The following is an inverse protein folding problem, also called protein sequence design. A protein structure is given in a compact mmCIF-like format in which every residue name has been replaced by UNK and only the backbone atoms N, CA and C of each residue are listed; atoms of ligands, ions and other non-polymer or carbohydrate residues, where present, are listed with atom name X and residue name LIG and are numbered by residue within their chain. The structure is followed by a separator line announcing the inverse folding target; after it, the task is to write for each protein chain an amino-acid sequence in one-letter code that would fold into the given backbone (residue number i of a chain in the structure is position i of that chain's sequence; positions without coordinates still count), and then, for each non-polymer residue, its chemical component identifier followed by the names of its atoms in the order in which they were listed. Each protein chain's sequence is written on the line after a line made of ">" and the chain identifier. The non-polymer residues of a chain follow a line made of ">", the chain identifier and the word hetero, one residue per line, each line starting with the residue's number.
data_IF_166810441514
#
_entry.id   IF_166810441514
#
_cell.length_a   1.000
_cell.length_b   1.000
_cell.length_c   1.000
_cell.angle_alpha   90.00
_cell.angle_beta   90.00
_cell.angle_gamma   90.00
#
_symmetry.space_group_name_H-M   'P 1'
#
loop_
_entity.id
_entity.type
_entity.pdbx_description
1 polymer ?
#
# COMPACT_ATOMS: atom_id res chain seq x y z
N UNK A 1 5.73 41.91 -3.22
CA UNK A 1 4.91 41.21 -4.22
C UNK A 1 3.22 41.04 -3.63
N UNK A 2 2.33 41.38 -4.00
CA UNK A 2 0.92 41.53 -3.85
C UNK A 2 0.58 40.43 -3.42
N UNK A 3 0.00 40.47 -2.59
CA UNK A 3 -1.14 39.24 -2.14
C UNK A 3 -2.18 39.04 -2.08
N UNK A 4 -2.82 37.69 -2.26
CA UNK A 4 -4.32 38.09 -2.67
C UNK A 4 -4.89 36.51 -1.89
N UNK A 5 -5.78 36.87 -1.15
CA UNK A 5 -6.40 35.85 -0.51
C UNK A 5 -7.32 35.27 -1.36
N UNK A 6 -7.52 33.79 -1.37
CA UNK A 6 -8.25 32.75 -2.44
C UNK A 6 -8.75 32.22 -1.42
N UNK A 7 -10.28 32.17 -1.94
CA UNK A 7 -11.31 30.69 -1.64
C UNK A 7 -11.46 31.30 0.05
N UNK A 8 -12.56 30.30 0.55
CA UNK A 8 -13.01 30.71 1.74
C UNK A 8 -11.95 30.58 2.98
N UNK A 9 -12.08 31.10 4.03
CA UNK A 9 -11.27 31.60 5.39
C UNK A 9 -10.61 30.39 6.02
N UNK A 10 -11.25 29.51 5.91
CA UNK A 10 -10.90 28.10 6.28
C UNK A 10 -9.78 27.03 5.54
N UNK A 11 -9.52 27.63 4.36
CA UNK A 11 -8.46 27.66 4.01
C UNK A 11 -7.11 28.04 4.21
N UNK A 12 -7.42 29.09 4.80
CA UNK A 12 -5.93 30.50 5.04
C UNK A 12 -5.02 30.02 3.53
N UNK A 13 -5.31 30.16 2.50
CA UNK A 13 -5.33 30.04 1.36
C UNK A 13 -4.48 31.57 0.82
N UNK A 14 -3.38 31.87 0.53
CA UNK A 14 -2.98 33.13 0.32
C UNK A 14 -1.92 32.72 -1.24
N UNK A 15 -1.67 33.54 -1.87
CA UNK A 15 -1.27 33.74 -3.42
C UNK A 15 -0.40 34.71 -3.41
N UNK A 16 1.08 34.98 -2.95
CA UNK A 16 1.84 36.00 -3.49
C UNK A 16 2.28 36.37 -5.04
N UNK A 17 2.36 37.13 -5.52
CA UNK A 17 2.56 36.86 -7.14
C UNK A 17 3.90 38.49 -7.37
N UNK A 18 4.80 37.88 -8.63
CA UNK A 18 5.36 39.61 -8.62
C UNK A 18 4.60 40.09 -9.81
N UNK A 19 3.62 39.40 -10.39
CA UNK A 19 2.81 40.71 -11.03
C UNK A 19 1.02 40.38 -10.63
N UNK A 20 0.47 41.57 -10.89
CA UNK A 20 -0.56 41.89 -10.72
C UNK A 20 -1.54 40.16 -11.27
N UNK A 21 -2.60 39.76 -10.72
CA UNK A 21 -3.46 38.75 -11.11
C UNK A 21 -4.08 39.39 -11.75
N UNK A 22 -4.74 38.30 -13.16
CA UNK A 22 -6.01 39.12 -13.62
C UNK A 22 -7.46 38.54 -12.76
N UNK A 23 -8.52 39.47 -12.94
CA UNK A 23 -9.50 39.09 -11.94
C UNK A 23 -10.35 37.72 -12.22
N UNK A 24 -10.20 37.23 -13.64
CA UNK A 24 -10.44 35.90 -13.80
C UNK A 24 -9.98 34.82 -13.28
N UNK A 25 -8.22 34.97 -13.30
CA UNK A 25 -7.67 34.29 -12.72
C UNK A 25 -7.77 34.21 -11.33
N UNK A 26 -7.94 35.11 -10.35
CA UNK A 26 -7.98 35.18 -8.92
C UNK A 26 -9.73 34.21 -8.75
N UNK A 27 -10.77 34.61 -9.36
CA UNK A 27 -11.71 33.64 -9.85
C UNK A 27 -11.89 32.40 -9.75
N UNK A 28 -11.10 32.47 -10.76
CA UNK A 28 -10.84 30.51 -11.38
C UNK A 28 -10.15 29.95 -10.02
N UNK A 29 -9.05 30.29 -9.52
CA UNK A 29 -8.27 29.79 -8.45
C UNK A 29 -9.37 29.85 -6.98
N UNK A 30 -10.29 30.59 -6.82
CA UNK A 30 -11.20 31.08 -5.84
C UNK A 30 -12.17 29.88 -5.77
N UNK A 31 -13.05 29.29 -6.98
CA UNK A 31 -13.60 28.15 -7.61
C UNK A 31 -13.08 27.02 -7.23
N UNK A 32 -11.24 27.04 -7.34
CA UNK A 32 -11.13 25.56 -7.11
C UNK A 32 -10.80 24.96 -5.54
N UNK A 33 -10.45 26.53 -4.84
CA UNK A 33 -10.34 26.51 -3.49
C UNK A 33 -11.90 26.57 -2.39
N UNK A 34 -12.94 26.82 -2.98
CA UNK A 34 -14.35 26.61 -2.33
C UNK A 34 -14.56 24.74 -2.53
N UNK A 35 -14.05 24.54 -4.06
CA UNK A 35 -14.34 22.82 -4.27
C UNK A 35 -13.24 21.83 -3.42
N UNK A 36 -12.03 22.45 -3.17
CA UNK A 36 -11.29 21.90 -2.15
C UNK A 36 -11.87 21.77 -0.87
N UNK A 37 -12.40 23.03 -0.30
CA UNK A 37 -13.00 22.75 0.81
C UNK A 37 -14.17 22.24 1.19
N UNK A 38 -15.00 21.75 -0.01
CA UNK A 38 -16.08 20.89 0.43
C UNK A 38 -15.86 19.59 0.20
N UNK A 39 -14.84 19.28 -0.71
CA UNK A 39 -14.12 18.05 -1.10
C UNK A 39 -13.88 17.23 0.54
N UNK A 40 -13.26 18.31 1.01
CA UNK A 40 -12.55 18.11 2.42
C UNK A 40 -13.35 18.04 3.74
N UNK A 41 -14.42 18.26 3.28
CA UNK A 41 -14.95 18.04 4.46
C UNK A 41 -16.24 16.32 3.89
N UNK A 42 -16.12 16.03 3.05
CA UNK A 42 -16.58 15.09 2.44
C UNK A 42 -16.10 13.54 2.31
N UNK A 43 -15.60 13.13 3.08
CA UNK A 43 -14.53 11.64 3.12
C UNK A 43 -14.47 10.98 1.35
N UNK A 44 -16.01 11.06 0.77
CA UNK A 44 -15.61 10.49 -0.60
C UNK A 44 -15.69 11.10 -1.67
N UNK A 45 -15.15 11.84 -1.02
CA UNK A 45 -14.65 13.01 -2.14
C UNK A 45 -12.90 13.11 -2.39
N UNK A 46 -12.01 12.35 -1.60
CA UNK A 46 -11.03 12.43 -1.33
C UNK A 46 -10.31 12.64 -2.59
N UNK A 47 -9.97 11.43 -3.48
CA UNK A 47 -9.55 11.66 -5.05
C UNK A 47 -9.91 12.48 -5.55
N UNK A 48 -11.04 13.33 -5.88
CA UNK A 48 -11.77 14.49 -6.03
C UNK A 48 -11.22 15.86 -5.54
N UNK A 49 -10.71 15.91 -4.04
CA UNK A 49 -9.91 17.26 -3.74
C UNK A 49 -8.45 16.79 -3.97
N UNK A 50 -8.26 15.88 -4.15
CA UNK A 50 -6.11 16.01 -4.55
C UNK A 50 -6.25 16.21 -5.84
N UNK A 51 -7.13 15.99 -7.27
CA UNK A 51 -7.00 16.10 -8.03
C UNK A 51 -7.19 17.77 -7.96
N UNK A 52 -8.17 18.92 -7.31
CA UNK A 52 -8.26 19.70 -7.61
C UNK A 52 -7.22 20.28 -6.60
N UNK A 53 -6.45 20.35 -5.91
CA UNK A 53 -5.43 20.68 -5.42
C UNK A 53 -3.99 20.73 -6.00
N UNK A 54 -3.97 19.81 -6.68
CA UNK A 54 -3.14 19.73 -8.10
C UNK A 54 -3.16 20.76 -9.16
N UNK A 55 -4.56 20.76 -9.73
CA UNK A 55 -4.82 21.86 -10.60
C UNK A 55 -4.82 23.43 -10.03
N UNK A 56 -4.81 23.12 -8.88
CA UNK A 56 -5.04 24.37 -8.27
C UNK A 56 -3.37 24.80 -7.42
N UNK A 57 -2.61 24.37 -8.23
CA UNK A 57 -1.01 24.16 -7.66
C UNK A 57 -0.69 24.83 -8.79
N UNK A 58 -0.81 23.66 -9.67
CA UNK A 58 -0.43 24.27 -11.20
C UNK A 58 -0.94 25.95 -11.75
N UNK A 59 -2.00 25.97 -12.05
CA UNK A 59 -2.52 27.51 -11.86
C UNK A 59 -1.70 28.04 -11.53
N UNK A 60 -1.37 28.47 -9.72
CA UNK A 60 -0.55 29.45 -9.25
C UNK A 60 0.70 29.30 -9.77
N UNK A 61 1.22 28.03 -9.80
CA UNK A 61 2.91 28.52 -10.42
C UNK A 61 2.56 28.68 -11.88
N UNK A 62 1.67 28.51 -12.90
CA UNK A 62 1.52 28.67 -14.21
C UNK A 62 1.31 30.68 -14.18
N UNK A 63 1.10 31.24 -13.35
CA UNK A 63 1.00 32.58 -12.96
C UNK A 63 1.96 33.11 -12.49
N UNK A 64 2.98 32.65 -11.86
CA UNK A 64 4.14 33.35 -11.73
C UNK A 64 3.89 33.43 -9.99
N UNK A 65 2.89 32.89 -9.14
CA UNK A 65 2.14 32.67 -8.02
C UNK A 65 3.06 32.08 -7.10
N UNK A 66 3.50 32.10 -5.82
CA UNK A 66 3.81 31.49 -4.61
C UNK A 66 2.48 31.33 -3.75
N UNK A 67 2.41 30.23 -3.10
CA UNK A 67 1.38 30.69 -2.36
C UNK A 67 1.70 29.96 -0.80
N UNK A 68 1.07 30.09 0.25
CA UNK A 68 0.98 30.26 1.45
C UNK A 68 -0.16 29.63 1.72
N UNK A 69 -0.59 28.50 2.55
CA UNK A 69 -1.61 27.67 3.34
C UNK A 69 -1.15 27.17 4.80
N UNK A 70 -1.90 27.39 5.94
CA UNK A 70 -1.48 26.36 6.86
C UNK A 70 -2.36 25.37 7.33
N UNK A 71 -3.53 25.47 6.17
CA UNK A 71 -4.33 24.35 6.80
C UNK A 71 -4.36 23.16 5.58
N UNK A 72 -3.92 23.90 4.14
CA UNK A 72 -3.54 22.95 3.40
C UNK A 72 -2.36 22.58 2.37
N UNK A 73 -1.63 21.48 2.58
CA UNK A 73 -0.44 21.47 1.42
C UNK A 73 -0.79 21.47 -0.04
N UNK A 74 -1.24 21.92 -0.73
CA UNK A 74 -1.17 22.07 -1.90
C UNK A 74 -0.18 21.50 -3.06
N UNK A 75 1.22 21.65 -2.76
CA UNK A 75 2.30 21.19 -3.11
C UNK A 75 3.04 19.95 -3.20
N UNK A 76 2.78 18.93 -2.02
CA UNK A 76 2.90 17.63 -1.82
C UNK A 76 2.28 16.69 -1.19
N UNK A 77 0.81 15.85 -1.93
CA UNK A 77 0.98 14.37 -1.37
C UNK A 77 1.90 13.81 -2.23
N UNK A 78 2.88 14.00 -1.17
CA UNK A 78 4.10 12.98 -1.78
C UNK A 78 3.44 11.68 -1.96
N UNK A 79 3.82 11.16 -3.89
CA UNK A 79 3.46 9.95 -3.98
C UNK A 79 3.70 8.63 -3.00
N UNK A 80 3.02 8.56 -2.32
CA UNK A 80 3.11 7.12 -1.15
C UNK A 80 3.92 6.00 -1.62
N UNK A 81 3.79 5.56 -3.23
CA UNK A 81 4.85 4.65 -3.29
C UNK A 81 6.35 5.36 -3.81
N UNK A 82 6.51 6.74 -4.06
CA UNK A 82 7.93 7.03 -4.35
C UNK A 82 8.53 7.29 -2.67
N UNK A 83 7.35 7.95 -1.58
CA UNK A 83 7.88 7.94 -0.24
C UNK A 83 8.22 6.31 0.32
N UNK A 84 7.20 5.44 0.31
CA UNK A 84 7.74 4.15 0.86
C UNK A 84 9.39 3.52 0.18
N UNK A 85 9.59 3.83 -1.29
CA UNK A 85 10.41 3.45 -1.48
C UNK A 85 11.59 4.20 -1.26
N UNK A 86 11.75 5.37 -0.83
CA UNK A 86 12.60 6.30 -0.50
C UNK A 86 13.09 5.49 0.77
N UNK A 87 11.69 5.14 2.06
CA UNK A 87 12.21 4.45 3.40
C UNK A 87 12.98 3.17 2.71
N UNK A 88 12.56 2.19 1.73
CA UNK A 88 13.05 1.23 1.35
C UNK A 88 14.92 1.18 0.93
N UNK A 89 14.98 2.53 0.09
CA UNK A 89 16.46 2.46 -0.47
C UNK A 89 17.49 3.38 0.78
N UNK A 90 16.79 3.61 2.15
CA UNK A 90 18.08 4.43 2.99
C UNK A 90 18.40 3.39 3.75
N UNK A 91 18.01 1.84 3.26
CA UNK A 91 18.11 1.12 4.05
C UNK A 91 18.60 -0.29 3.12
N UNK A 92 19.33 0.97 1.84
CA UNK A 92 20.10 -0.27 1.23
C UNK A 92 18.84 -1.76 0.64
N UNK A 93 17.52 -1.27 0.46
CA UNK A 93 16.60 -2.19 -0.03
C UNK A 93 16.81 -3.92 0.80
N UNK A 94 17.23 -3.48 2.10
CA UNK A 94 17.23 -4.71 3.29
C UNK A 94 16.70 -4.47 4.31
N UNK A 95 15.90 -5.63 5.40
CA UNK A 95 15.27 -5.26 6.50
C UNK A 95 16.01 -5.03 7.05
N UNK A 96 15.67 -3.89 8.04
CA UNK A 96 16.84 -3.16 9.13
C UNK A 96 16.66 -4.39 10.05
N UNK A 97 17.39 -4.42 11.66
CA UNK A 97 17.12 -4.77 12.96
C UNK A 97 16.30 -4.18 13.25
N UNK A 98 15.66 -2.62 13.46
CA UNK A 98 14.57 -2.48 14.07
C UNK A 98 13.34 -2.93 13.24
N UNK A 99 13.02 -3.71 12.98
CA UNK A 99 11.99 -3.94 11.52
C UNK A 99 10.99 -3.75 12.04
N UNK A 100 10.61 -3.38 13.35
CA UNK A 100 9.23 -2.76 13.74
C UNK A 100 8.43 -1.97 13.36
N UNK A 101 9.48 -0.77 13.76
CA UNK A 101 9.11 0.75 13.64
C UNK A 101 9.07 0.89 11.90
N UNK A 102 10.21 0.34 11.57
CA UNK A 102 10.53 0.28 9.40
C UNK A 102 9.36 -0.16 8.72
N UNK A 103 8.51 -1.56 9.57
CA UNK A 103 7.14 -1.81 8.73
C UNK A 103 5.97 -1.03 9.14
N UNK A 104 6.11 -0.47 10.05
CA UNK A 104 4.81 0.07 10.67
C UNK A 104 4.74 1.09 9.69
N UNK A 105 6.36 2.14 9.67
CA UNK A 105 5.93 3.31 8.83
C UNK A 105 5.75 3.16 7.52
N UNK A 106 6.14 1.81 6.34
CA UNK A 106 5.79 1.54 5.06
C UNK A 106 4.17 1.18 5.31
N UNK A 107 3.98 0.55 6.02
CA UNK A 107 2.33 -0.12 6.37
C UNK A 107 1.51 1.27 6.38
N UNK A 108 1.92 2.37 7.04
CA UNK A 108 1.25 3.58 7.21
C UNK A 108 0.94 3.99 5.79
N UNK A 109 2.07 4.00 4.87
CA UNK A 109 1.97 4.95 4.04
C UNK A 109 1.14 3.84 3.06
N UNK A 110 1.60 2.63 2.57
CA UNK A 110 0.41 1.78 1.87
C UNK A 110 -1.00 1.07 2.19
N UNK A 111 -0.98 1.73 3.68
CA UNK A 111 -2.35 1.89 3.45
C UNK A 111 -3.64 2.64 3.08
N UNK A 112 -2.74 3.68 2.75
CA UNK A 112 -3.36 4.78 2.08
C UNK A 112 -3.00 5.15 0.35
N UNK A 113 -2.51 3.59 -0.25
CA UNK A 113 -2.37 3.61 -1.21
C UNK A 113 -3.54 3.11 -2.05
N UNK A 114 -3.55 3.59 -3.21
CA UNK A 114 -4.90 2.55 -4.40
C UNK A 114 -3.79 1.40 -4.50
N UNK A 115 -4.77 0.32 -5.31
CA UNK A 115 -4.42 -1.12 -5.63
C UNK A 115 -3.46 -0.96 -6.81
N UNK A 116 -3.44 0.23 -7.35
CA UNK A 116 -2.14 -0.01 -8.76
C UNK A 116 -1.30 0.52 -7.83
N UNK A 117 -1.03 1.78 -7.06
CA UNK A 117 -0.01 1.82 -5.98
C UNK A 117 0.47 0.80 -5.63
N UNK A 118 -0.12 0.23 -4.60
CA UNK A 118 0.40 -0.86 -4.06
C UNK A 118 1.07 -1.89 -5.36
N UNK A 119 0.39 -2.62 -6.31
CA UNK A 119 0.86 -3.37 -7.47
C UNK A 119 1.87 -2.64 -7.90
N UNK A 120 2.42 -1.37 -8.27
CA UNK A 120 3.38 -0.84 -8.31
C UNK A 120 4.61 -0.63 -7.39
N UNK A 121 3.94 -0.22 -6.19
CA UNK A 121 4.85 -0.78 -4.84
C UNK A 121 5.87 -2.19 -4.84
N UNK A 122 4.67 -2.86 -5.20
CA UNK A 122 5.35 -4.71 -4.98
C UNK A 122 6.30 -4.65 -6.23
N UNK A 123 5.80 -4.57 -7.50
CA UNK A 123 6.57 -4.39 -8.44
C UNK A 123 7.92 -4.04 -8.31
N UNK A 124 8.42 -2.75 -7.91
CA UNK A 124 9.71 -2.30 -7.39
C UNK A 124 10.12 -2.51 -5.82
N UNK A 125 9.36 -3.44 -5.16
CA UNK A 125 10.20 -3.97 -3.71
C UNK A 125 10.88 -4.78 -3.94
N UNK A 126 12.16 -5.30 -3.13
CA UNK A 126 12.86 -6.30 -3.37
C UNK A 126 12.07 -7.50 -3.08
N UNK A 127 12.36 -8.62 -3.15
CA UNK A 127 11.33 -9.94 -3.13
C UNK A 127 11.47 -10.31 -1.13
N UNK A 128 12.84 -10.53 -0.52
CA UNK A 128 12.92 -10.23 0.68
C UNK A 128 11.97 -9.25 1.54
N UNK A 129 12.48 -7.86 1.08
CA UNK A 129 11.69 -6.49 1.57
C UNK A 129 9.89 -6.73 1.41
N UNK A 130 9.38 -7.23 0.56
CA UNK A 130 7.99 -7.25 0.31
C UNK A 130 7.92 -8.39 1.04
N UNK A 131 8.27 -9.56 1.32
CA UNK A 131 7.61 -10.67 2.23
C UNK A 131 8.00 -10.49 3.52
N UNK A 132 8.93 -9.65 3.69
CA UNK A 132 9.01 -8.92 4.87
C UNK A 132 7.97 -7.82 5.57
N UNK A 133 7.50 -7.10 5.28
CA UNK A 133 6.01 -6.30 4.58
C UNK A 133 4.57 -7.46 5.04
N UNK A 134 4.62 -8.23 4.06
CA UNK A 134 3.47 -9.36 4.30
C UNK A 134 3.63 -9.72 5.62
N UNK A 135 4.92 -10.18 6.04
CA UNK A 135 5.03 -11.11 7.54
C UNK A 135 4.42 -10.04 8.47
N UNK A 136 5.41 -9.16 8.27
CA UNK A 136 4.79 -8.04 9.66
C UNK A 136 3.13 -7.84 9.39
N UNK A 137 2.51 -8.41 8.40
CA UNK A 137 0.77 -7.86 8.98
C UNK A 137 0.24 -9.43 9.02
N UNK A 138 1.10 -10.09 9.07
CA UNK A 138 0.52 -11.59 9.71
C UNK A 138 0.51 -11.56 11.21
N UNK A 139 -0.42 -12.15 11.27
CA UNK A 139 -0.85 -12.36 13.23
C UNK A 139 0.35 -13.01 13.68
N UNK A 140 0.95 -12.23 14.84
CA UNK A 140 2.03 -12.72 15.46
C UNK A 140 1.71 -13.98 15.93
N UNK A 141 2.59 -15.00 15.99
CA UNK A 141 3.35 -16.24 16.63
C UNK A 141 4.22 -16.56 17.05
N UNK A 142 4.74 -17.21 18.28
CA UNK A 142 5.82 -17.53 18.52
C UNK A 142 6.25 -18.40 17.70
N UNK A 143 5.59 -19.67 16.82
CA UNK A 143 6.11 -20.76 15.79
C UNK A 143 5.94 -19.79 14.42
N UNK A 144 5.72 -18.45 14.06
CA UNK A 144 5.97 -18.35 12.73
C UNK A 144 7.26 -17.09 12.65
N UNK A 145 8.23 -17.34 11.98
CA UNK A 145 9.25 -17.16 12.04
C UNK A 145 9.47 -16.80 10.40
N UNK A 146 10.05 -15.74 9.95
CA UNK A 146 10.43 -15.28 8.00
C UNK A 146 11.43 -16.08 8.21
N UNK A 147 11.35 -17.07 7.42
CA UNK A 147 12.93 -17.29 6.79
C UNK A 147 13.19 -17.19 5.51
N UNK A 148 14.14 -16.62 4.56
CA UNK A 148 14.22 -15.70 3.34
C UNK A 148 12.70 -15.30 2.86
N UNK A 149 11.67 -15.84 2.35
CA UNK A 149 10.85 -15.62 1.76
C UNK A 149 9.47 -16.69 2.27
N UNK A 150 9.41 -17.16 3.47
CA UNK A 150 9.15 -18.27 3.75
C UNK A 150 8.71 -18.52 5.48
N UNK A 151 7.41 -18.45 5.93
CA UNK A 151 6.87 -18.45 6.86
C UNK A 151 6.49 -20.28 7.02
N UNK A 152 7.44 -20.92 7.74
CA UNK A 152 7.55 -22.39 7.76
C UNK A 152 8.21 -22.95 6.23
N UNK A 153 6.72 -23.65 5.40
CA UNK A 153 7.00 -24.24 4.63
C UNK A 153 6.29 -23.64 3.56
N UNK A 154 6.15 -22.49 3.58
CA UNK A 154 4.52 -21.75 2.70
C UNK A 154 5.36 -19.66 2.40
N UNK A 155 5.63 -20.02 1.05
CA UNK A 155 6.20 -18.80 0.56
C UNK A 155 5.08 -18.12 0.38
N UNK A 156 5.20 -16.32 1.07
CA UNK A 156 4.78 -15.43 1.12
C UNK A 156 5.00 -14.03 0.62
N UNK A 157 5.96 -14.30 -1.05
CA UNK A 157 6.24 -13.74 -1.82
C UNK A 157 5.19 -12.97 -2.18
N UNK A 158 4.22 -14.05 -2.90
CA UNK A 158 2.93 -13.39 -4.13
C UNK A 158 1.28 -13.05 -3.43
N UNK A 159 1.72 -12.95 -1.86
CA UNK A 159 0.40 -12.23 -1.19
C UNK A 159 0.41 -11.13 -1.05
N UNK A 160 -1.00 -10.65 -1.33
CA UNK A 160 -1.62 -9.31 -1.27
C UNK A 160 -0.70 -8.37 0.85
N UNK A 161 -0.57 -7.25 0.47
CA UNK A 161 0.15 -6.90 1.80
C UNK A 161 -1.07 -6.40 2.48
N UNK A 162 -2.36 -6.54 2.13
CA UNK A 162 -3.45 -5.82 2.89
C UNK A 162 -4.94 -7.21 1.84
N UNK A 163 -5.03 -8.03 2.67
CA UNK A 163 -5.56 -9.16 2.51
C UNK A 163 -7.03 -8.92 2.73
N UNK A 164 -7.94 -9.61 1.78
CA UNK A 164 -9.49 -9.17 1.76
C UNK A 164 -10.32 -10.21 2.46
N UNK A 165 -11.18 -10.17 3.23
CA UNK A 165 -11.58 -11.30 4.06
C UNK A 165 -12.40 -12.44 3.12
N UNK A 166 -12.22 -13.46 3.40
CA UNK A 166 -13.02 -14.27 2.98
C UNK A 166 -14.44 -14.58 2.84
N UNK A 167 -15.22 -14.79 2.28
CA UNK A 167 -16.32 -14.40 2.45
C UNK A 167 -17.46 -15.44 1.40
N UNK A 168 -18.06 -16.94 2.57
CA UNK A 168 -17.86 -17.18 3.65
C UNK A 168 -16.48 -17.75 3.99
N UNK A 169 -16.81 -16.94 5.87
CA UNK A 169 -15.20 -17.93 6.28
C UNK A 169 -15.12 -19.33 6.32
N UNK A 170 -13.60 -20.01 6.39
CA UNK A 170 -13.97 -21.26 6.07
C UNK A 170 -13.93 -22.11 7.27
N UNK A 171 -14.57 -23.27 7.86
CA UNK A 171 -15.08 -23.81 8.81
C UNK A 171 -14.03 -24.16 9.70
N UNK A 172 -12.34 -23.88 9.21
CA UNK A 172 -11.74 -24.18 9.97
C UNK A 172 -11.22 -22.62 11.00
N UNK A 173 -11.22 -21.61 10.19
CA UNK A 173 -11.31 -20.04 10.80
C UNK A 173 -12.23 -20.04 11.90
N UNK A 174 -13.69 -20.08 11.65
CA UNK A 174 -14.73 -20.52 12.05
C UNK A 174 -14.54 -20.94 13.38
N UNK A 175 -14.18 -22.01 13.47
CA UNK A 175 -13.94 -22.87 15.00
C UNK A 175 -12.87 -22.54 15.85
N UNK A 176 -11.88 -21.61 15.07
CA UNK A 176 -10.46 -21.36 15.86
C UNK A 176 -10.61 -19.88 16.22
N UNK A 177 -11.86 -19.14 15.77
CA UNK A 177 -11.99 -17.90 15.93
C UNK A 177 -10.88 -17.00 15.66
N UNK A 178 -10.61 -16.84 14.68
CA UNK A 178 -9.30 -16.04 13.77
C UNK A 178 -10.13 -15.74 12.71
N UNK A 179 -9.36 -14.62 11.82
CA UNK A 179 -9.28 -13.91 11.07
C UNK A 179 -9.47 -14.91 9.27
N UNK A 180 -10.43 -14.73 8.37
CA UNK A 180 -10.15 -15.67 7.46
C UNK A 180 -10.37 -14.81 6.02
N UNK A 181 -8.69 -14.62 6.09
CA UNK A 181 -8.06 -13.77 4.87
C UNK A 181 -7.58 -14.37 3.83
N UNK A 182 -8.29 -14.19 2.37
CA UNK A 182 -7.44 -14.08 1.53
C UNK A 182 -5.70 -14.17 1.03
N UNK A 183 -5.30 -15.14 0.73
CA UNK A 183 -3.77 -14.91 0.56
C UNK A 183 -3.62 -14.00 -0.78
N UNK A 184 -3.84 -13.65 -1.94
CA UNK A 184 -3.89 -12.99 -3.35
C UNK A 184 -4.99 -13.46 -4.06
N UNK A 185 -5.14 -12.77 -5.19
CA UNK A 185 -6.49 -12.96 -6.04
C UNK A 185 -6.65 -14.02 -6.72
N UNK A 186 -7.34 -15.32 -6.84
CA UNK A 186 -7.93 -16.62 -7.36
C UNK A 186 -7.40 -17.80 -6.80
N UNK A 187 -6.99 -17.95 -5.29
CA UNK A 187 -6.26 -18.58 -4.58
C UNK A 187 -7.43 -19.25 -3.43
N UNK A 188 -7.88 -20.76 -3.65
CA UNK A 188 -8.72 -21.29 -2.52
C UNK A 188 -8.47 -21.18 -0.48
N UNK A 189 -7.50 -21.11 -0.90
CA UNK A 189 -7.32 -21.44 0.62
C UNK A 189 -6.56 -20.00 1.20
N UNK A 190 -7.27 -20.20 2.48
CA UNK A 190 -7.49 -18.66 3.37
C UNK A 190 -5.44 -18.76 4.03
N UNK A 191 -5.07 -17.37 4.71
CA UNK A 191 -3.94 -17.16 4.85
C UNK A 191 -3.58 -17.94 5.82
N UNK A 192 -4.55 -18.91 7.32
CA UNK A 192 -3.97 -19.02 8.37
C UNK A 192 -4.30 -20.64 7.94
N UNK A 193 -5.16 -21.37 7.05
CA UNK A 193 -4.87 -22.01 6.87
C UNK A 193 -3.88 -22.57 5.28
N UNK A 194 -3.61 -21.95 5.38
CA UNK A 194 -2.01 -21.60 4.50
C UNK A 194 -1.15 -22.35 5.25
N UNK A 195 -0.67 -21.34 6.42
CA UNK A 195 0.42 -21.40 7.50
C UNK A 195 0.32 -22.69 8.25
N UNK A 196 -0.86 -23.02 8.75
CA UNK A 196 -0.95 -24.33 9.31
C UNK A 196 -1.23 -25.09 8.73
N UNK A 197 -0.77 -25.33 6.90
CA UNK A 197 -1.04 -26.60 6.09
C UNK A 197 -2.40 -27.06 5.87
N UNK A 198 -3.23 -26.75 6.25
CA UNK A 198 -5.04 -27.26 6.62
C UNK A 198 -5.55 -27.31 5.13
N UNK A 199 -6.51 -27.98 5.08
CA UNK A 199 -7.21 -27.61 3.90
C UNK A 199 -8.25 -26.63 3.92
N UNK A 200 -8.78 -25.59 3.54
CA UNK A 200 -9.72 -25.22 3.49
C UNK A 200 -11.28 -25.36 3.61
N UNK A 201 -11.59 -26.05 4.27
CA UNK A 201 -12.91 -26.56 3.76
C UNK A 201 -13.86 -25.34 3.37
N UNK A 202 -14.84 -25.17 2.30
CA UNK A 202 -15.93 -24.36 2.19
C UNK A 202 -16.61 -23.91 3.31
N UNK A 203 -17.25 -23.03 3.44
CA UNK A 203 -18.14 -23.19 4.50
C UNK A 203 -19.65 -23.69 4.12
N UNK A 204 -20.10 -25.27 4.24
CA UNK A 204 -21.16 -25.41 3.53
C UNK A 204 -22.12 -24.74 3.96
N UNK A 205 -23.26 -24.79 3.21
CA UNK A 205 -24.84 -24.22 2.82
C UNK A 205 -25.15 -24.54 4.36
N UNK A 206 -25.16 -23.53 5.56
CA UNK A 206 -25.52 -24.35 6.96
C UNK A 206 -25.12 -24.42 7.96
N UNK A 207 -23.56 -24.35 8.35
CA UNK A 207 -23.00 -25.06 9.31
C UNK A 207 -24.21 -24.90 10.23
N UNK A 208 -24.88 -26.43 10.90
CA UNK A 208 -24.95 -27.16 12.17
C UNK A 208 -24.05 -26.97 12.62
N UNK A 209 -23.56 -26.17 13.85
CA UNK A 209 -22.12 -26.31 14.49
C UNK A 209 -22.20 -27.63 15.30
N UNK A 210 -20.95 -28.25 14.65
CA UNK A 210 -20.29 -29.77 14.78
C UNK A 210 -21.02 -29.78 16.37
N UNK A 211 -21.99 -30.49 16.54
CA UNK A 211 -22.27 -31.12 18.06
C UNK A 211 -20.86 -31.35 18.50
N UNK A 212 -21.02 -30.98 19.71
CA UNK A 212 -19.58 -30.90 20.97
C UNK A 212 -19.18 -32.23 20.54
N UNK A 213 -18.16 -32.79 19.70
CA UNK A 213 -18.11 -34.32 20.31
C UNK A 213 -16.75 -33.96 21.22
N UNK A 214 -17.42 -33.92 22.53
CA UNK A 214 -17.40 -34.02 23.72
C UNK A 214 -17.37 -35.71 23.66
N UNK A 215 -16.54 -36.36 23.21
CA UNK A 215 -15.75 -37.24 24.26
C UNK A 215 -15.97 -37.37 25.41
N UNK A 216 -16.94 -37.07 26.21
CA UNK A 216 -17.28 -37.78 27.45
C UNK A 216 -17.00 -39.23 27.67
N UNK A 217 -15.83 -39.40 27.99
CA UNK A 217 -15.01 -41.02 28.76
C UNK A 217 -16.23 -40.97 29.81
N UNK A 218 -17.23 -42.44 29.02
CA UNK A 218 -18.45 -42.96 29.83
C UNK A 218 -17.52 -44.02 30.56
N UNK A 219 -17.17 -43.94 31.72
CA UNK A 219 -16.87 -44.96 32.08
C UNK A 219 -17.72 -45.77 32.25
N UNK A 220 -18.26 -46.52 32.29
CA UNK A 220 -19.02 -47.87 32.87
C UNK A 220 -18.14 -49.33 32.58
N UNK A 221 -17.78 -49.59 33.56
CA UNK A 221 -17.10 -51.04 33.51
C UNK A 221 -16.82 -51.44 35.30
N UNK A 222 -17.52 -52.21 35.83
CA UNK A 222 -17.61 -52.71 36.92
C UNK A 222 -16.70 -53.49 37.13
N UNK A 223 -15.95 -53.93 38.46
CA UNK A 223 -15.63 -55.74 38.80
C UNK A 223 -14.74 -56.82 37.75
N UNK A 224 -13.87 -56.35 38.69
CA UNK A 224 -12.14 -57.43 38.95
C UNK A 224 -11.24 -56.92 39.51
N UNK A 225 -10.97 -57.68 40.51
CA UNK A 225 -10.07 -58.12 42.40
C UNK A 225 -9.11 -58.80 41.52
N UNK A 226 -7.93 -58.20 42.37
CA UNK A 226 -6.34 -59.27 42.99
C UNK A 226 -5.80 -59.52 41.79
N UNK A 227 -4.26 -59.17 42.30
CA UNK A 227 -3.35 -59.28 41.63
C UNK A 227 -1.76 -59.19 41.75
N UNK A 228 -1.36 -59.10 42.48
CA UNK A 228 0.06 -59.05 43.21
C UNK A 228 1.16 -57.62 42.60
N UNK A 229 1.60 -57.51 43.69
CA UNK A 229 2.91 -56.11 43.49
C UNK A 229 3.85 -56.34 42.85
N UNK A 230 4.55 -55.51 42.06
CA UNK A 230 5.66 -55.66 41.41
C UNK A 230 6.47 -54.05 42.21
N UNK A 231 7.49 -54.22 43.32
CA UNK A 231 8.05 -53.58 43.26
C UNK A 231 9.58 -53.57 42.28
N UNK A 232 9.90 -52.44 41.68
CA UNK A 232 11.31 -51.68 41.21
C UNK A 232 10.79 -50.17 40.41
N UNK A 233 11.81 -49.30 40.32
CA UNK A 233 13.19 -48.97 40.98
C UNK A 233 13.43 -47.68 41.00
N UNK A 234 13.36 -46.81 41.98
CA UNK A 234 14.17 -45.33 42.05
C UNK A 234 15.53 -45.25 41.73
N UNK A 235 15.09 -44.81 39.78
CA UNK A 235 17.05 -44.52 39.01
C UNK A 235 16.59 -42.86 39.00
N UNK A 236 17.60 -42.17 39.86
CA UNK A 236 17.63 -40.88 40.07
C UNK A 236 18.32 -40.41 38.67
N UNK A 237 17.89 -39.06 37.91
CA UNK A 237 18.91 -38.49 36.77
C UNK A 237 18.39 -37.26 36.86
N UNK A 238 19.53 -36.61 38.50
CA UNK A 238 20.83 -35.62 38.20
C UNK A 238 20.36 -34.51 37.41
N UNK A 239 20.31 -33.90 37.66
CA UNK A 239 20.92 -32.17 37.12
C UNK A 239 21.74 -31.82 36.76
N UNK A 240 21.91 -31.44 35.52
CA UNK A 240 22.97 -30.51 35.07
C UNK A 240 22.64 -29.47 34.05
N UNK A 241 23.34 -28.58 35.43
CA UNK A 241 23.53 -27.09 34.62
C UNK A 241 24.48 -27.05 33.45
N UNK A 242 24.66 -26.13 32.85
CA UNK A 242 24.94 -25.26 31.58
C UNK A 242 25.38 -26.12 30.15
N UNK A 243 25.05 -25.74 29.17
CA UNK A 243 26.44 -24.84 28.48
C UNK A 243 25.47 -24.11 27.31
N UNK A 244 25.71 -22.93 27.93
CA UNK A 244 25.76 -21.37 26.53
C UNK A 244 26.76 -21.96 25.26
N UNK A 245 26.26 -22.30 23.69
CA UNK A 245 27.51 -22.35 23.12
C UNK A 245 26.82 -21.07 22.12
N UNK A 246 27.80 -20.40 21.62
CA UNK A 246 28.18 -19.17 20.80
C UNK A 246 28.12 -19.66 19.28
N UNK A 247 27.18 -18.89 18.69
CA UNK A 247 26.70 -19.64 17.13
C UNK A 247 27.34 -18.59 16.41
N UNK A 248 28.61 -18.47 15.81
CA UNK A 248 29.35 -17.78 15.34
C UNK A 248 30.38 -18.40 14.51
N UNK A 249 29.91 -18.82 12.94
CA UNK A 249 30.59 -18.70 11.81
C UNK A 249 29.35 -20.10 11.44
N UNK A 250 28.84 -19.09 10.30
CA UNK A 250 28.29 -20.22 8.96
C UNK A 250 28.30 -19.61 7.81
N UNK A 251 29.32 -19.89 6.96
CA UNK A 251 29.36 -19.82 5.64
C UNK A 251 29.04 -18.90 4.39
N UNK A 252 30.22 -17.63 4.60
CA UNK A 252 29.81 -16.62 3.27
C UNK A 252 30.17 -16.95 2.32
N UNK A 253 30.84 -17.98 1.45
CA UNK A 253 30.96 -18.54 0.79
C UNK A 253 29.45 -18.76 -0.40
N UNK A 254 28.39 -19.46 0.04
CA UNK A 254 27.46 -19.40 -0.96
C UNK A 254 26.68 -17.99 -1.83
N UNK A 255 26.71 -17.17 -1.05
CA UNK A 255 25.95 -15.89 -1.43
C UNK A 255 26.34 -15.27 -2.58
N UNK A 256 27.68 -15.46 -3.33
CA UNK A 256 27.89 -14.83 -4.54
C UNK A 256 27.71 -15.33 -5.69
N UNK A 257 26.95 -16.65 -5.69
CA UNK A 257 26.68 -17.34 -7.09
C UNK A 257 25.13 -16.99 -7.22
N UNK A 258 24.49 -16.15 -5.94
CA UNK A 258 23.06 -16.50 -6.15
C UNK A 258 22.76 -15.02 -6.85
N UNK A 259 23.37 -13.94 -6.67
CA UNK A 259 23.12 -12.59 -7.09
C UNK A 259 23.28 -12.63 -8.33
N UNK A 260 23.70 -13.51 -9.52
CA UNK A 260 23.93 -13.30 -10.82
C UNK A 260 22.65 -13.97 -11.74
N UNK A 261 21.73 -14.41 -11.27
CA UNK A 261 20.53 -15.02 -11.71
C UNK A 261 19.37 -13.71 -11.61
N UNK A 262 18.81 -13.33 -10.71
CA UNK A 262 17.99 -12.56 -10.38
C UNK A 262 18.00 -10.90 -11.32
N UNK A 263 19.21 -10.34 -11.98
CA UNK A 263 19.09 -10.01 -13.05
C UNK A 263 18.54 -9.63 -14.41
N UNK A 264 18.18 -10.76 -14.85
CA UNK A 264 18.21 -11.39 -16.17
C UNK A 264 16.47 -11.53 -16.48
N UNK A 265 15.76 -11.24 -15.51
CA UNK A 265 14.17 -11.31 -15.93
C UNK A 265 13.73 -10.02 -15.50
N UNK A 266 14.37 -8.30 -15.20
CA UNK A 266 14.38 -7.56 -14.91
C UNK A 266 14.13 -6.76 -16.92
N UNK A 267 15.25 -7.08 -17.72
CA UNK A 267 15.28 -6.38 -18.39
C UNK A 267 14.83 -6.75 -19.61
N UNK A 268 13.52 -7.41 -19.84
CA UNK A 268 12.76 -8.34 -20.92
C UNK A 268 11.63 -7.94 -20.78
N UNK A 269 11.04 -7.25 -19.45
CA UNK A 269 9.62 -6.95 -19.09
C UNK A 269 9.56 -5.27 -19.29
N UNK A 270 10.54 -5.25 -18.47
CA UNK A 270 10.94 -3.44 -18.73
C UNK A 270 11.09 -2.69 -20.32
N UNK A 271 11.76 -3.40 -20.51
CA UNK A 271 11.98 -2.95 -22.41
C UNK A 271 10.09 -2.60 -22.81
N UNK A 272 9.08 -3.81 -22.66
CA UNK A 272 7.90 -3.78 -23.26
C UNK A 272 6.92 -2.45 -22.79
N UNK A 273 6.93 -2.49 -21.00
CA UNK A 273 6.39 -0.93 -20.64
C UNK A 273 6.79 0.33 -21.17
N UNK A 274 7.93 0.34 -21.02
CA UNK A 274 9.14 1.19 -21.50
C UNK A 274 8.24 1.97 -22.79
N UNK A 275 8.87 1.29 -23.58
CA UNK A 275 7.95 1.57 -25.46
C UNK A 275 6.63 1.57 -24.74
N UNK A 276 5.74 1.26 -24.87
CA UNK A 276 4.25 1.53 -24.45
C UNK A 276 4.51 3.29 -23.60
N UNK A 277 4.96 3.22 -22.70
CA UNK A 277 4.72 4.37 -21.93
C UNK A 277 5.54 5.77 -23.07
N UNK A 278 6.53 5.82 -23.96
CA UNK A 278 6.92 6.96 -24.82
C UNK A 278 6.18 7.12 -25.60
N UNK A 279 5.20 5.67 -26.34
CA UNK A 279 3.88 5.97 -27.17
C UNK A 279 2.74 6.57 -26.76
N UNK A 280 2.41 6.57 -24.98
CA UNK A 280 1.68 7.30 -24.17
C UNK A 280 2.03 8.78 -24.46
N UNK A 281 3.19 9.21 -23.81
CA UNK A 281 4.09 10.35 -23.99
C UNK A 281 3.90 11.43 -25.02
N UNK A 282 4.01 10.39 -26.51
CA UNK A 282 4.01 11.11 -27.50
C UNK A 282 3.11 11.74 -27.97
N UNK A 283 1.58 10.83 -27.76
CA UNK A 283 0.40 10.96 -27.68
C UNK A 283 -0.07 12.19 -27.47
N UNK A 284 0.22 12.33 -25.54
CA UNK A 284 -0.39 13.47 -24.69
C UNK A 284 0.50 14.53 -25.53
N UNK A 285 1.78 14.80 -25.61
CA UNK A 285 2.32 16.05 -26.20
C UNK A 285 1.74 16.30 -27.51
N UNK A 286 1.02 15.64 -28.44
CA UNK A 286 0.19 15.93 -29.91
C UNK A 286 -0.86 16.41 -29.16
N UNK A 287 -1.85 16.09 -28.12
CA UNK A 287 -2.70 16.40 -27.78
C UNK A 287 -2.33 17.68 -27.35
N UNK A 288 -1.47 18.14 -26.45
CA UNK A 288 -1.03 19.57 -25.49
C UNK A 288 -0.84 20.59 -27.13
N UNK A 289 -0.32 19.81 -27.97
CA UNK A 289 0.02 21.10 -28.99
C UNK A 289 -1.10 21.30 -30.10
N UNK A 290 -2.38 20.40 -30.00
CA UNK A 290 -3.43 20.56 -30.80
C UNK A 290 -4.87 21.52 -30.03
N UNK A 291 -4.58 21.16 -28.78
CA UNK A 291 -5.04 22.41 -27.37
C UNK A 291 -4.41 23.61 -27.93
N UNK A 292 -3.23 23.62 -27.38
CA UNK A 292 -2.27 24.90 -28.11
C UNK A 292 -2.48 25.34 -29.16
N UNK A 293 -2.91 24.97 -30.03
CA UNK A 293 -3.12 25.83 -31.76
C UNK A 293 -4.26 26.42 -31.78
N UNK A 294 -5.63 25.20 -30.88
CA UNK A 294 -6.78 25.53 -30.69
C UNK A 294 -7.10 26.98 -29.91
N UNK A 295 -6.43 27.30 -28.59
CA UNK A 295 -6.51 28.63 -27.74
C UNK A 295 -5.83 29.50 -28.37
N UNK A 296 -4.48 29.34 -29.63
CA UNK A 296 -4.32 30.80 -30.44
C UNK A 296 -4.91 31.00 -31.67
N UNK A 297 -5.94 30.08 -32.35
CA UNK A 297 -7.00 30.45 -33.03
C UNK A 297 -8.12 30.78 -32.36
N UNK A 298 -8.49 30.53 -31.14
CA UNK A 298 -9.48 31.62 -30.70
C UNK A 298 -9.18 33.02 -30.31
N UNK A 299 -8.08 33.37 -30.03
CA UNK A 299 -7.39 34.22 -29.28
C UNK A 299 -7.48 35.54 -30.58
N UNK A 300 -7.21 34.57 -31.59
CA UNK A 300 -7.05 35.78 -32.76
C UNK A 300 -8.63 36.03 -33.39
N UNK A 301 -9.61 35.03 -33.14
CA UNK A 301 -11.09 35.64 -33.26
C UNK A 301 -11.49 36.32 -32.68
N UNK A 302 -11.32 36.33 -31.22
CA UNK A 302 -11.78 37.26 -30.21
C UNK A 302 -10.92 38.60 -30.27
N UNK A 303 -9.46 38.90 -30.77
CA UNK A 303 -8.73 40.12 -31.17
C UNK A 303 -9.58 40.63 -32.32
N UNK A 304 -9.50 39.68 -33.34
CA UNK A 304 -10.18 40.56 -34.58
C UNK A 304 -11.45 41.40 -34.14
N UNK A 305 -12.60 40.39 -33.98
CA UNK A 305 -13.87 40.65 -33.17
C UNK A 305 -13.62 42.41 -32.21
N UNK A 306 -13.11 41.93 -31.19
CA UNK A 306 -12.81 43.06 -30.47
C UNK A 306 -12.58 43.96 -31.17
N UNK A 307 -11.51 44.26 -32.04
CA UNK A 307 -11.07 45.60 -33.12
C UNK A 307 -12.33 46.05 -33.89
N UNK A 308 -13.04 45.27 -34.55
CA UNK A 308 -14.09 45.45 -35.45
C UNK A 308 -15.66 46.20 -34.45
N UNK A 309 -15.14 45.57 -33.15
CA UNK A 309 -16.22 46.16 -32.16
C UNK A 309 -15.66 47.66 -32.10
N UNK A 310 -14.07 48.18 -32.01
CA UNK A 310 -13.57 49.62 -31.50
C UNK A 310 -13.69 50.44 -32.66
N UNK A 311 -13.80 49.75 -33.90
CA UNK A 311 -13.98 50.65 -34.94
C UNK A 311 -15.52 51.08 -34.78
N UNK A 312 -15.99 50.14 -35.14
CA UNK A 312 -17.65 50.86 -34.78
C UNK A 312 -18.00 51.87 -33.86
N UNK A 313 -16.99 51.85 -32.84
CA UNK A 313 -17.97 52.72 -31.56
C UNK A 313 -16.96 54.20 -31.83
N UNK A 314 -16.30 54.08 -33.00
CA UNK A 314 -15.22 55.43 -32.89
C UNK A 314 -16.10 55.71 -33.98
N UNK A 315 -16.68 56.01 -34.97
CA UNK A 315 -17.64 56.16 -35.77
C UNK A 315 -19.17 56.40 -35.70
#
# INVERSE_FOLDING_TARGET
>A
MPTFSIGPSSLGLSVTSERVLSTLTLQVMALYANAIADARDNTDQAELGRSLKFKLADLIESEGGEWQSNVIDLRHEEDPVARALAIITEHKCSVPAERTAWSTQILALASIMSNEQLRQLKALCPVGVWSALVFANIRPTPARTLTDVAVGKVKILEWDLFPRDMDPPCGNCTRKNHPCQIQYGGISKCRECALFQLSCPKAGPRGRPPAALFKTHSRNSEDGEDGAPRTKEKKGIASTEEAYIPSDRVNVAHDNKRRKLDHRCYDSVASDELTKLKEDMLLMQRNVDNLTGLIRETRTEVGTALQLCAVKLLN
#
